data_IF_161772044894
#
_entry.id   IF_161772044894
#
_cell.length_a   1.000
_cell.length_b   1.000
_cell.length_c   1.000
_cell.angle_alpha   90.00
_cell.angle_beta   90.00
_cell.angle_gamma   90.00
#
_symmetry.space_group_name_H-M   'P 1'
#
loop_
_entity.id
_entity.type
_entity.pdbx_description
1 polymer ?
#
# COMPACT_ATOMS: atom_id res chain seq x y z
N UNK A 1 22.66 14.32 0.34
CA UNK A 1 21.80 14.54 1.29
C UNK A 1 20.30 13.94 0.78
N UNK A 2 19.91 14.46 0.16
CA UNK A 2 17.97 14.35 -0.32
C UNK A 2 18.28 12.68 -0.88
N UNK A 3 19.41 12.60 -2.01
CA UNK A 3 19.43 11.14 -2.56
C UNK A 3 19.94 9.69 -1.76
N UNK A 4 20.49 10.38 -0.47
CA UNK A 4 20.98 9.51 0.67
C UNK A 4 19.69 9.10 0.96
N UNK A 5 18.81 10.06 1.53
CA UNK A 5 17.65 9.54 2.62
C UNK A 5 16.73 9.01 1.44
N UNK A 6 16.73 9.02 -0.11
CA UNK A 6 15.35 8.39 -0.69
C UNK A 6 16.03 6.97 -0.59
N UNK A 7 17.57 6.88 -0.82
CA UNK A 7 17.63 5.65 -0.55
C UNK A 7 17.37 4.68 0.39
N UNK A 8 17.77 5.24 1.87
CA UNK A 8 17.44 4.98 2.86
C UNK A 8 15.53 4.42 2.82
N UNK A 9 14.80 5.12 2.58
CA UNK A 9 13.55 5.01 2.68
C UNK A 9 13.08 3.88 1.98
N UNK A 10 13.51 4.42 0.65
CA UNK A 10 13.11 2.86 -0.34
C UNK A 10 14.15 1.55 -0.10
N UNK A 11 14.87 1.81 0.37
CA UNK A 11 15.68 -0.16 1.34
C UNK A 11 14.30 0.13 2.66
N UNK A 12 14.37 0.82 3.41
CA UNK A 12 13.34 0.47 4.89
C UNK A 12 12.53 -0.21 4.26
N UNK A 13 11.97 0.52 3.25
CA UNK A 13 10.21 0.10 2.66
C UNK A 13 10.41 -1.37 1.90
N UNK A 14 11.06 -1.35 1.09
CA UNK A 14 11.61 -2.90 0.52
C UNK A 14 11.64 -4.03 1.66
N UNK A 15 12.61 -3.76 2.41
CA UNK A 15 12.59 -4.69 4.16
C UNK A 15 11.47 -4.98 4.61
N UNK A 16 10.39 -3.71 5.16
CA UNK A 16 9.32 -4.05 5.16
C UNK A 16 8.58 -4.81 4.63
N UNK A 17 7.98 -5.11 2.93
CA UNK A 17 7.81 -5.12 2.35
C UNK A 17 7.78 -6.94 2.15
N UNK A 18 8.98 -6.99 1.85
CA UNK A 18 9.09 -8.38 1.92
C UNK A 18 8.90 -9.43 3.58
N UNK A 19 9.26 -8.34 4.41
CA UNK A 19 8.58 -9.35 5.76
C UNK A 19 7.43 -9.53 5.71
N UNK A 20 6.56 -8.48 5.06
CA UNK A 20 5.02 -8.76 5.16
C UNK A 20 4.66 -9.79 4.30
N UNK A 21 5.48 -9.90 3.41
CA UNK A 21 5.56 -11.25 2.36
C UNK A 21 5.92 -12.29 3.10
N UNK A 22 7.07 -12.30 3.62
CA UNK A 22 7.29 -13.71 4.82
C UNK A 22 6.23 -14.02 5.71
N UNK A 23 5.45 -12.67 6.37
CA UNK A 23 4.64 -12.98 7.23
C UNK A 23 3.58 -13.90 6.77
N UNK A 24 2.66 -13.15 5.78
CA UNK A 24 1.77 -13.64 4.44
C UNK A 24 1.82 -14.86 4.80
N UNK A 25 3.02 -15.75 3.85
CA UNK A 25 3.18 -17.23 3.07
C UNK A 25 3.32 -17.87 4.59
N UNK A 26 4.05 -17.88 5.92
CA UNK A 26 4.02 -18.34 6.79
C UNK A 26 2.08 -18.51 7.69
N UNK A 27 1.72 -17.43 7.32
CA UNK A 27 0.67 -17.79 8.17
C UNK A 27 -0.44 -18.65 7.23
N UNK A 28 -0.53 -18.31 5.69
CA UNK A 28 -1.04 -19.77 5.02
C UNK A 28 -0.67 -21.19 4.96
N UNK A 29 0.83 -20.84 4.72
CA UNK A 29 1.81 -22.67 4.68
C UNK A 29 1.54 -23.02 6.36
N UNK A 30 2.08 -22.47 7.06
CA UNK A 30 2.15 -23.16 8.70
C UNK A 30 0.95 -23.42 9.75
N UNK A 31 -0.04 -21.63 9.10
CA UNK A 31 -1.14 -22.09 10.72
C UNK A 31 -1.79 -22.15 9.82
N UNK A 32 -2.52 -21.98 8.30
CA UNK A 32 -3.72 -22.19 7.27
C UNK A 32 -5.09 -21.08 7.84
N UNK A 33 -4.16 -19.69 8.03
CA UNK A 33 -4.81 -18.78 8.13
C UNK A 33 -5.13 -17.75 6.68
N UNK A 34 -5.47 -18.57 6.06
CA UNK A 34 -5.64 -17.72 4.34
C UNK A 34 -6.25 -16.45 4.65
N UNK A 35 -7.07 -16.77 5.20
CA UNK A 35 -8.06 -14.96 4.86
C UNK A 35 -6.99 -13.59 5.71
N UNK A 36 -6.33 -14.27 6.54
CA UNK A 36 -5.24 -13.63 7.50
C UNK A 36 -4.38 -12.87 6.52
N UNK A 37 -3.34 -14.30 5.59
CA UNK A 37 -3.00 -13.80 5.01
C UNK A 37 -3.32 -13.20 3.53
N UNK A 38 -4.79 -13.39 2.70
CA UNK A 38 -5.10 -13.18 2.00
C UNK A 38 -5.42 -11.39 2.34
N UNK A 39 -5.98 -10.48 3.21
CA UNK A 39 -5.65 -9.29 3.90
C UNK A 39 -4.14 -8.71 3.87
N UNK A 40 -3.52 -9.82 4.38
CA UNK A 40 -1.87 -8.93 4.13
C UNK A 40 -1.55 -8.58 2.53
N UNK A 41 -1.80 -9.59 2.09
CA UNK A 41 -1.49 -10.04 0.19
C UNK A 41 -2.42 -8.80 -0.30
N UNK A 42 -3.36 -8.17 -0.23
CA UNK A 42 -4.37 -7.45 -0.56
C UNK A 42 -3.94 -5.97 0.00
N UNK A 43 -3.44 -5.61 1.46
CA UNK A 43 -2.67 -4.28 1.53
C UNK A 43 -1.68 -4.05 1.04
N UNK A 44 -0.81 -5.43 0.98
CA UNK A 44 0.79 -5.14 0.18
C UNK A 44 0.22 -4.74 -1.38
N UNK A 45 -0.49 -5.23 -2.15
CA UNK A 45 -1.25 -5.09 -3.54
C UNK A 45 -1.68 -3.36 -3.60
N UNK A 46 -2.13 -3.10 -2.76
CA UNK A 46 -2.49 -1.45 -2.28
C UNK A 46 -0.93 -0.49 -1.87
N UNK A 47 -0.63 -1.03 -1.01
CA UNK A 47 0.79 -0.35 -1.08
C UNK A 47 1.94 0.13 -2.50
N UNK A 48 1.63 -0.99 -2.96
CA UNK A 48 2.36 -1.00 -4.14
C UNK A 48 2.15 0.05 -5.36
N UNK A 49 0.88 0.17 -5.22
CA UNK A 49 -0.62 0.96 -6.31
C UNK A 49 -0.41 2.23 -6.22
N UNK A 50 -0.22 2.54 -4.61
CA UNK A 50 -0.25 3.46 -3.69
C UNK A 50 1.05 4.77 -4.09
N UNK A 51 2.13 3.58 -4.24
CA UNK A 51 3.70 3.82 -4.45
C UNK A 51 4.19 4.26 -5.73
N UNK A 52 2.95 3.70 -6.93
CA UNK A 52 3.02 3.79 -8.56
C UNK A 52 2.55 5.09 -8.36
N UNK A 53 1.29 5.37 -8.22
CA UNK A 53 0.50 6.39 -8.13
C UNK A 53 1.46 7.84 -7.54
N UNK A 54 1.98 7.41 -6.11
CA UNK A 54 2.87 8.97 -6.51
C UNK A 54 3.70 8.93 -6.64
N UNK A 55 4.35 8.17 -7.31
CA UNK A 55 5.90 8.86 -8.73
C UNK A 55 5.22 9.33 -9.78
N UNK A 56 4.02 8.59 -10.43
CA UNK A 56 3.32 9.50 -11.87
C UNK A 56 2.55 10.78 -11.13
N UNK A 57 1.88 10.79 -9.96
CA UNK A 57 1.60 12.69 -9.66
C UNK A 57 3.35 13.57 -9.48
N UNK A 58 4.02 12.68 -9.14
CA UNK A 58 5.19 13.73 -8.85
C UNK A 58 5.79 13.82 -10.59
N UNK A 59 6.00 13.26 -11.20
CA UNK A 59 6.03 13.38 -12.28
C UNK A 59 5.13 14.49 -13.23
N UNK A 60 3.52 14.17 -13.12
CA UNK A 60 2.78 14.91 -13.67
C UNK A 60 2.63 16.44 -13.08
N UNK A 61 2.86 16.87 -11.75
CA UNK A 61 2.86 18.05 -10.89
C UNK A 61 4.89 18.82 -11.31
N UNK A 62 5.59 18.18 -11.78
CA UNK A 62 6.60 18.33 -12.69
C UNK A 62 6.17 19.03 -13.83
N UNK A 63 5.23 17.97 -14.50
CA UNK A 63 5.06 18.44 -16.09
C UNK A 63 4.40 19.96 -15.99
N UNK A 64 3.24 20.09 -15.13
CA UNK A 64 2.61 21.64 -14.81
C UNK A 64 3.30 22.72 -15.03
N UNK A 65 4.90 22.29 -14.13
CA UNK A 65 6.10 23.40 -13.79
C UNK A 65 6.67 23.57 -15.17
N UNK A 66 7.14 22.55 -15.64
CA UNK A 66 8.16 22.93 -16.67
C UNK A 66 6.89 23.09 -18.35
N UNK A 67 5.54 22.99 -18.37
CA UNK A 67 5.06 23.31 -19.16
C UNK A 67 3.57 23.73 -18.24
N UNK A 68 3.69 25.27 -18.38
CA UNK A 68 2.44 26.15 -17.91
C UNK A 68 1.07 26.41 -18.43
N UNK A 69 1.30 25.89 -20.12
CA UNK A 69 0.61 26.63 -20.95
C UNK A 69 -0.52 25.04 -21.69
N UNK A 70 -0.42 24.08 -21.07
CA UNK A 70 -0.71 22.74 -21.12
C UNK A 70 -1.97 22.76 -19.85
N UNK A 71 -2.92 23.00 -20.44
CA UNK A 71 -4.29 23.29 -19.58
C UNK A 71 -4.66 21.61 -19.72
N UNK A 72 -4.39 20.79 -19.55
CA UNK A 72 -4.76 18.88 -19.42
C UNK A 72 -4.12 18.34 -18.85
N UNK A 73 -2.77 19.25 -18.02
CA UNK A 73 -2.05 18.71 -17.10
C UNK A 73 -2.50 18.79 -15.29
N UNK A 74 -3.23 20.09 -15.61
CA UNK A 74 -4.17 20.22 -14.07
C UNK A 74 -4.71 19.09 -13.47
N UNK A 75 -6.07 18.79 -14.81
CA UNK A 75 -6.85 17.94 -14.99
C UNK A 75 -6.02 16.75 -14.47
N UNK A 76 -5.01 15.97 -15.11
CA UNK A 76 -4.45 14.70 -15.06
C UNK A 76 -4.02 14.75 -13.13
N UNK A 77 -3.01 15.67 -12.49
CA UNK A 77 -2.64 15.67 -11.21
C UNK A 77 -4.17 16.02 -10.97
N UNK A 78 -5.04 15.97 -10.75
CA UNK A 78 -6.80 15.86 -10.00
C UNK A 78 -7.03 14.24 -10.19
N UNK A 79 -7.05 13.93 -11.10
CA UNK A 79 -7.37 12.39 -11.62
C UNK A 79 -6.35 11.46 -10.82
N UNK A 80 -5.22 11.80 -10.75
CA UNK A 80 -3.93 10.74 -10.10
C UNK A 80 -4.42 11.39 -8.42
N UNK A 81 -4.62 12.24 -7.52
CA UNK A 81 -5.25 12.57 -6.57
C UNK A 81 -6.45 11.57 -6.47
N UNK A 82 -7.19 11.73 -7.14
CA UNK A 82 -8.50 11.23 -6.90
C UNK A 82 -8.02 9.46 -6.72
N UNK A 83 -7.30 8.48 -7.58
CA UNK A 83 -7.20 7.24 -7.50
C UNK A 83 -6.60 6.98 -6.09
N UNK A 84 -5.13 8.25 -5.93
CA UNK A 84 -4.00 8.24 -4.90
C UNK A 84 -4.92 7.83 -3.45
N UNK A 85 -6.63 8.89 -3.27
CA UNK A 85 -7.39 8.45 -2.74
C UNK A 85 -8.02 7.56 -2.27
N UNK A 86 -8.55 6.86 -3.86
CA UNK A 86 -9.49 5.80 -4.02
C UNK A 86 -8.37 4.31 -2.99
N UNK A 87 -7.59 4.29 -3.32
CA UNK A 87 -6.32 3.58 -3.16
C UNK A 87 -5.67 3.20 -1.75
N UNK A 88 -5.82 4.61 -0.54
CA UNK A 88 -5.77 4.58 0.52
C UNK A 88 -7.32 4.33 1.18
N UNK A 89 -8.13 4.62 0.44
CA UNK A 89 -9.63 4.24 1.24
C UNK A 89 -9.42 2.38 1.14
N UNK A 90 -9.22 2.03 0.42
CA UNK A 90 -9.24 0.31 0.13
C UNK A 90 -8.31 -0.33 0.53
N UNK A 91 -6.74 0.46 1.17
CA UNK A 91 -5.48 -0.21 1.94
C UNK A 91 -6.60 0.03 3.26
N UNK A 92 -6.93 0.96 3.69
CA UNK A 92 -7.66 1.07 4.80
C UNK A 92 -8.41 -0.01 5.20
N UNK A 93 -9.83 -0.29 4.73
CA UNK A 93 -10.61 -1.23 3.91
C UNK A 93 -10.29 -2.74 4.45
N UNK A 94 -8.60 -3.07 3.94
CA UNK A 94 -8.53 -4.28 3.93
C UNK A 94 -7.68 -3.97 5.35
N UNK A 95 -7.23 -3.20 6.09
CA UNK A 95 -6.92 -2.90 7.37
C UNK A 95 -7.31 -3.53 8.61
N UNK A 96 -9.19 -3.00 8.45
CA UNK A 96 -9.93 -3.19 9.47
C UNK A 96 -10.51 -4.65 8.82
N UNK A 97 -10.82 -5.12 7.89
CA UNK A 97 -10.93 -6.79 7.50
C UNK A 97 -9.82 -7.64 7.94
N UNK A 98 -7.95 -7.03 8.25
CA UNK A 98 -7.40 -8.01 8.73
C UNK A 98 -7.38 -7.84 10.35
N UNK A 99 -8.27 -6.62 11.10
CA UNK A 99 -8.37 -6.25 12.07
C UNK A 99 -9.42 -8.20 12.74
N UNK A 100 -10.93 -7.80 11.89
CA UNK A 100 -11.68 -8.16 12.25
C UNK A 100 -11.03 -9.98 12.22
N UNK A 101 -10.60 -10.67 10.92
CA UNK A 101 -10.40 -11.64 10.93
C UNK A 101 -8.95 -12.53 12.07
N UNK A 102 -8.39 -11.75 12.18
CA UNK A 102 -7.14 -11.67 13.82
C UNK A 102 -8.09 -11.95 15.10
N UNK A 103 -8.99 -11.07 14.94
CA UNK A 103 -9.91 -11.01 16.75
C UNK A 103 -10.68 -11.95 16.90
N UNK A 104 -11.01 -13.08 15.87
CA UNK A 104 -11.67 -14.44 15.69
C UNK A 104 -10.39 -15.07 16.09
N UNK A 105 -9.61 -14.64 16.11
CA UNK A 105 -7.96 -16.03 16.07
C UNK A 105 -8.08 -16.13 17.88
N UNK A 106 -8.51 -14.74 18.75
CA UNK A 106 -8.55 -14.45 19.86
C UNK A 106 -9.45 -15.16 20.67
N UNK A 107 -11.09 -14.80 20.01
CA UNK A 107 -11.98 -15.33 20.44
C UNK A 107 -12.28 -16.80 20.28
N UNK A 108 -11.34 -17.78 19.40
CA UNK A 108 -12.01 -19.13 19.04
C UNK A 108 -10.81 -19.66 19.79
N UNK A 109 -10.20 -19.14 20.68
CA UNK A 109 -8.87 -19.59 21.65
C UNK A 109 -9.10 -19.71 23.02
N UNK A 110 -10.10 -19.23 23.33
CA UNK A 110 -10.96 -19.41 24.79
C UNK A 110 -11.85 -21.12 24.83
N UNK A 111 -11.43 -21.81 24.33
CA UNK A 111 -12.67 -23.02 23.89
C UNK A 111 -11.75 -24.57 23.67
N UNK A 112 -10.14 -24.31 24.06
CA UNK A 112 -9.32 -25.70 23.78
C UNK A 112 -8.61 -25.81 25.22
#
# INVERSE_FOLDING_TARGET
MYRSLVHEVTQSFKTISEEAISISKTLCEKYKLNKVAECIDSIQAGEQEKLELTAELQIARQGVVDNPEDESMPAQVAGLQEKLQNVVCRINEHLEDLKYESEDLYTNGEGR
#
